data_IF_462670227189
#
_entry.id   IF_462670227189
#
_cell.length_a   1.000
_cell.length_b   1.000
_cell.length_c   1.000
_cell.angle_alpha   90.00
_cell.angle_beta   90.00
_cell.angle_gamma   90.00
#
_symmetry.space_group_name_H-M   'P 1'
#
loop_
_entity.id
_entity.type
_entity.pdbx_description
1 polymer ?
#
# COMPACT_ATOMS: atom_id res chain seq x y z
N UNK A 1 5.46 -1.63 15.27
CA UNK A 1 5.77 -2.46 16.13
C UNK A 1 5.87 -3.70 15.29
N UNK A 2 6.57 -4.63 15.89
CA UNK A 2 6.32 -6.26 15.61
C UNK A 2 6.43 -7.11 17.14
N UNK A 3 5.69 -7.36 17.63
CA UNK A 3 5.52 -7.71 19.44
C UNK A 3 6.22 -8.72 19.11
N UNK A 4 7.29 -9.30 20.06
CA UNK A 4 7.99 -10.28 20.60
C UNK A 4 6.72 -11.46 21.04
N UNK A 5 6.90 -12.49 20.63
CA UNK A 5 5.93 -13.89 20.83
C UNK A 5 4.53 -13.63 20.35
N UNK A 6 3.92 -12.21 19.73
CA UNK A 6 3.04 -12.01 18.87
C UNK A 6 1.91 -11.48 19.89
N UNK A 7 2.66 -10.97 21.21
CA UNK A 7 1.29 -10.18 22.36
C UNK A 7 2.45 -9.14 22.43
N UNK A 8 1.26 -8.12 23.00
CA UNK A 8 1.77 -7.07 23.43
C UNK A 8 1.47 -6.89 25.03
N UNK A 9 2.48 -6.86 25.61
CA UNK A 9 2.77 -6.42 27.04
C UNK A 9 1.47 -4.92 27.75
N UNK A 10 1.57 -4.16 26.80
CA UNK A 10 0.43 -3.43 26.96
C UNK A 10 0.38 -2.32 26.00
N UNK A 11 -1.13 -2.84 25.22
CA UNK A 11 -1.77 -1.54 23.93
C UNK A 11 -1.47 -0.70 24.46
N UNK A 12 -1.79 -0.07 25.34
CA UNK A 12 -2.62 1.28 25.30
C UNK A 12 -1.11 2.32 25.05
N UNK A 13 0.33 1.64 25.85
CA UNK A 13 1.66 1.96 25.70
C UNK A 13 2.12 2.37 24.61
N UNK A 14 1.74 0.86 23.43
CA UNK A 14 1.94 0.83 22.50
C UNK A 14 1.09 1.49 21.21
N UNK A 15 0.38 2.21 21.49
CA UNK A 15 -0.61 3.01 20.77
C UNK A 15 -0.18 4.65 20.82
N UNK A 16 0.69 5.13 21.97
CA UNK A 16 0.94 6.60 22.13
C UNK A 16 2.19 6.35 21.58
N UNK A 17 2.89 5.55 21.03
CA UNK A 17 4.38 5.68 20.44
C UNK A 17 4.57 4.99 19.32
N UNK A 18 3.97 3.96 18.91
CA UNK A 18 3.71 3.53 17.71
C UNK A 18 2.07 3.72 16.67
N UNK A 19 2.54 3.97 15.36
CA UNK A 19 0.86 4.01 14.33
C UNK A 19 0.67 2.92 14.24
N UNK A 20 0.92 1.80 13.99
CA UNK A 20 0.66 0.10 14.06
C UNK A 20 1.87 -0.46 14.58
N UNK A 21 1.08 -1.81 14.54
CA UNK A 21 1.76 -2.87 15.70
C UNK A 21 1.36 -4.45 14.98
N UNK A 22 2.02 -5.43 14.44
CA UNK A 22 2.01 -6.92 14.15
C UNK A 22 1.83 -7.98 15.04
N UNK A 23 0.68 -8.67 15.41
CA UNK A 23 0.67 -10.15 15.84
C UNK A 23 0.70 -10.99 14.94
N UNK A 24 0.36 -12.52 15.21
CA UNK A 24 1.27 -13.59 14.19
C UNK A 24 -0.04 -14.62 14.20
N UNK A 25 -1.51 -14.35 14.40
CA UNK A 25 -2.46 -15.34 14.03
C UNK A 25 -2.71 -15.86 12.59
N UNK A 26 -1.62 -15.85 11.43
CA UNK A 26 -2.22 -16.40 10.07
C UNK A 26 -3.09 -15.70 9.10
N UNK A 27 -3.19 -14.36 9.21
CA UNK A 27 -4.63 -14.14 8.47
C UNK A 27 -4.70 -12.83 7.26
N UNK A 28 -5.16 -13.26 6.49
CA UNK A 28 -5.44 -11.84 5.43
C UNK A 28 -5.92 -10.75 6.02
N UNK A 29 -5.03 -9.68 5.72
CA UNK A 29 -5.94 -8.32 6.74
C UNK A 29 -6.88 -7.72 5.91
N UNK A 30 -7.80 -7.34 6.07
CA UNK A 30 -8.81 -6.36 5.27
C UNK A 30 -7.85 -5.35 5.07
N UNK A 31 -8.83 -4.41 3.47
CA UNK A 31 -8.05 -3.04 3.12
C UNK A 31 -7.96 -2.37 4.24
N UNK A 32 -9.01 -2.18 5.28
CA UNK A 32 -8.66 -1.42 6.21
C UNK A 32 -9.00 -2.36 7.15
N UNK A 33 -7.85 -2.49 8.13
CA UNK A 33 -7.65 -2.96 9.50
C UNK A 33 -8.54 -2.68 10.33
N UNK A 34 -9.39 -3.72 11.25
CA UNK A 34 -10.31 -2.92 12.24
C UNK A 34 -9.56 -2.01 13.83
N UNK A 35 -8.02 -2.85 13.77
CA UNK A 35 -7.15 -2.29 14.82
C UNK A 35 -5.66 -2.45 14.32
N UNK A 36 -5.53 -1.44 14.02
CA UNK A 36 -4.19 -1.50 13.72
C UNK A 36 -2.52 -1.46 14.51
N UNK A 37 -3.35 -1.82 15.69
CA UNK A 37 -2.06 -2.29 16.77
C UNK A 37 -2.13 -4.03 17.04
N UNK A 38 -3.13 -4.65 15.89
CA UNK A 38 -3.18 -5.82 15.91
C UNK A 38 -3.67 -6.69 14.61
N UNK A 39 -2.14 -5.95 13.45
CA UNK A 39 -2.20 -6.50 12.38
C UNK A 39 -1.33 -7.61 12.06
N UNK A 40 -2.15 -8.71 12.01
CA UNK A 40 -2.17 -10.25 11.26
C UNK A 40 -0.77 -10.34 10.55
N UNK A 41 -0.12 -11.46 10.92
CA UNK A 41 1.10 -12.09 10.07
C UNK A 41 1.28 -13.18 10.09
N UNK A 42 1.35 -14.07 8.59
CA UNK A 42 1.91 -15.45 9.07
C UNK A 42 3.18 -15.93 9.30
N UNK A 43 3.64 -16.62 10.37
CA UNK A 43 4.96 -16.86 10.99
C UNK A 43 5.06 -17.92 9.88
N UNK A 44 6.58 -17.97 9.44
CA UNK A 44 6.86 -18.91 8.33
C UNK A 44 7.79 -19.15 8.87
N UNK A 45 8.89 -20.42 7.97
CA UNK A 45 9.96 -21.21 8.43
C UNK A 45 9.92 -22.63 8.88
N UNK A 46 10.51 -23.54 9.52
CA UNK A 46 10.91 -24.88 9.22
C UNK A 46 9.91 -25.12 10.36
N UNK A 47 9.67 -24.62 11.88
CA UNK A 47 8.25 -24.68 13.06
C UNK A 47 7.38 -24.26 12.14
N UNK A 48 6.80 -24.29 11.21
CA UNK A 48 5.88 -24.33 10.74
C UNK A 48 4.97 -24.77 9.61
N UNK A 49 4.18 -24.63 9.25
CA UNK A 49 3.45 -24.74 7.85
C UNK A 49 4.04 -24.21 6.77
N UNK A 50 4.49 -22.61 7.00
CA UNK A 50 4.13 -21.98 5.81
C UNK A 50 5.60 -22.05 5.39
N UNK A 51 6.36 -23.18 4.69
CA UNK A 51 8.07 -22.86 4.67
C UNK A 51 8.68 -22.79 3.33
N UNK A 52 7.51 -23.01 2.35
CA UNK A 52 7.94 -23.36 1.01
C UNK A 52 7.34 -22.39 -0.15
N UNK A 53 7.89 -22.29 -1.44
CA UNK A 53 7.45 -21.32 -2.24
C UNK A 53 5.58 -21.51 -2.35
N UNK A 54 5.25 -22.59 -2.57
CA UNK A 54 3.85 -23.17 -2.86
C UNK A 54 3.26 -22.84 -1.70
N UNK A 55 3.78 -22.61 -0.21
CA UNK A 55 3.07 -22.16 0.95
C UNK A 55 2.75 -20.66 0.71
N UNK A 56 4.07 -20.21 0.66
CA UNK A 56 4.16 -18.53 0.04
C UNK A 56 3.33 -18.08 -1.01
N UNK A 57 3.41 -18.97 -1.95
CA UNK A 57 2.38 -18.43 -2.90
C UNK A 57 0.85 -18.67 -2.99
N UNK A 58 0.30 -19.25 -2.00
CA UNK A 58 -0.96 -19.62 -1.85
C UNK A 58 -1.42 -18.45 -0.91
N UNK A 59 -0.85 -17.74 0.21
CA UNK A 59 -1.07 -16.86 0.45
C UNK A 59 -1.52 -15.64 0.08
N UNK A 60 -0.18 -15.05 -0.48
CA UNK A 60 -0.22 -14.18 -1.61
C UNK A 60 -1.52 -14.29 -3.00
N UNK A 61 -1.61 -15.64 -3.31
CA UNK A 61 -3.19 -15.99 -3.99
C UNK A 61 -4.52 -15.67 -3.23
N UNK A 62 -4.61 -16.11 -1.89
CA UNK A 62 -5.46 -15.65 -0.89
C UNK A 62 -5.52 -14.45 -0.81
N UNK A 63 -4.48 -13.42 -0.65
CA UNK A 63 -4.76 -11.52 -0.68
C UNK A 63 -4.88 -11.40 -1.83
N UNK A 64 -5.33 -11.87 -2.72
CA UNK A 64 -5.57 -11.59 -4.00
C UNK A 64 -7.23 -11.69 -4.20
N UNK A 65 -7.40 -12.74 -3.60
CA UNK A 65 -8.95 -13.26 -3.62
C UNK A 65 -9.77 -12.46 -2.91
N UNK A 66 -9.06 -12.67 -1.44
CA UNK A 66 -9.75 -11.53 -0.51
C UNK A 66 -9.67 -9.96 -0.82
N UNK A 67 -9.10 -9.28 -1.62
CA UNK A 67 -8.66 -7.88 -1.71
C UNK A 67 -8.03 -7.34 -0.80
N UNK A 68 -6.78 -8.11 -0.12
CA UNK A 68 -6.19 -7.96 1.35
C UNK A 68 -4.67 -7.90 1.24
N UNK A 69 -4.52 -7.70 2.58
CA UNK A 69 -3.01 -7.85 2.17
C UNK A 69 -2.54 -9.06 3.31
N UNK A 70 -1.66 -9.44 2.93
CA UNK A 70 -0.87 -10.53 3.29
C UNK A 70 0.70 -10.02 4.23
N UNK A 71 1.09 -10.47 5.23
CA UNK A 71 2.56 -9.86 5.91
C UNK A 71 3.39 -11.27 6.64
N UNK A 72 4.67 -11.13 5.76
CA UNK A 72 5.42 -12.26 6.13
C UNK A 72 5.77 -12.08 7.49
N UNK A 73 6.06 -13.28 8.43
CA UNK A 73 6.57 -12.96 9.43
C UNK A 73 7.70 -14.06 9.12
N UNK A 74 9.41 -13.44 8.90
CA UNK A 74 10.57 -14.24 8.98
C UNK A 74 11.31 -14.03 10.35
N UNK A 75 11.80 -14.88 10.83
CA UNK A 75 12.74 -15.04 11.96
C UNK A 75 14.57 -14.96 11.32
N UNK A 76 14.83 -16.26 10.55
CA UNK A 76 15.83 -16.27 9.97
C UNK A 76 15.51 -17.06 8.33
N UNK A 77 16.89 -16.81 7.55
CA UNK A 77 17.17 -17.26 6.69
C UNK A 77 18.15 -18.46 6.46
N UNK A 78 18.12 -19.97 5.92
CA UNK A 78 19.33 -20.85 5.90
C UNK A 78 19.38 -21.10 7.13
N UNK A 79 21.04 -21.48 7.63
CA UNK A 79 21.71 -21.42 8.80
C UNK A 79 22.11 -20.46 10.07
N UNK A 80 21.62 -19.68 9.76
CA UNK A 80 21.91 -18.17 10.58
C UNK A 80 21.48 -18.00 11.85
N UNK A 81 21.04 -19.33 12.10
CA UNK A 81 20.58 -19.24 13.87
C UNK A 81 19.53 -18.94 14.20
N UNK A 82 18.48 -18.05 13.43
CA UNK A 82 17.36 -17.85 13.71
C UNK A 82 16.21 -18.67 14.32
N UNK A 83 15.52 -18.41 14.98
CA UNK A 83 13.93 -19.69 15.12
C UNK A 83 13.58 -19.83 13.75
N UNK A 84 13.21 -20.82 13.35
CA UNK A 84 12.39 -21.14 12.35
C UNK A 84 12.67 -20.49 11.23
N UNK A 85 13.96 -20.95 10.88
CA UNK A 85 14.70 -20.26 9.29
C UNK A 85 13.83 -20.87 8.24
N UNK A 86 13.69 -19.76 6.99
CA UNK A 86 13.23 -20.20 5.77
C UNK A 86 14.38 -20.57 4.89
N UNK A 87 14.33 -21.43 4.06
CA UNK A 87 15.13 -21.41 2.99
C UNK A 87 15.26 -20.50 1.71
N UNK A 88 16.55 -19.95 1.42
CA UNK A 88 16.54 -18.58 0.73
C UNK A 88 16.08 -18.73 -0.79
N UNK A 89 16.43 -20.19 -1.56
CA UNK A 89 16.18 -21.23 -2.43
C UNK A 89 14.50 -20.30 -2.49
N UNK A 90 13.77 -21.00 -1.11
CA UNK A 90 12.09 -20.79 -1.03
C UNK A 90 11.82 -19.55 -1.27
N UNK A 91 12.55 -18.59 -0.73
CA UNK A 91 11.90 -16.69 -0.42
C UNK A 91 12.49 -16.33 -1.90
N UNK A 92 13.29 -16.73 -2.54
CA UNK A 92 13.82 -15.97 -3.79
C UNK A 92 12.97 -17.12 -4.87
N UNK A 93 12.46 -17.95 -4.94
CA UNK A 93 11.76 -18.34 -5.69
C UNK A 93 10.03 -17.46 -5.49
N UNK A 94 9.44 -17.23 -4.50
CA UNK A 94 8.18 -16.87 -3.77
C UNK A 94 8.24 -15.54 -4.07
N UNK A 95 9.90 -14.51 -4.22
CA UNK A 95 10.08 -13.63 -4.98
C UNK A 95 9.85 -13.04 -6.45
N UNK A 96 10.10 -14.11 -6.92
CA UNK A 96 10.31 -14.31 -8.81
C UNK A 96 8.62 -14.53 -9.24
N UNK A 97 8.20 -15.03 -8.00
CA UNK A 97 6.56 -15.04 -8.68
C UNK A 97 5.93 -14.04 -8.20
N UNK A 98 5.70 -13.15 -7.16
CA UNK A 98 5.26 -12.04 -6.90
C UNK A 98 6.26 -11.10 -8.00
N UNK A 99 7.19 -11.36 -8.68
CA UNK A 99 7.51 -10.06 -9.73
C UNK A 99 7.10 -10.09 -11.20
N UNK A 100 6.57 -11.63 -11.13
CA UNK A 100 6.53 -12.28 -12.83
C UNK A 100 4.52 -11.95 -12.53
N UNK A 101 3.95 -11.65 -11.81
CA UNK A 101 2.46 -11.41 -11.24
C UNK A 101 2.78 -10.03 -10.57
N UNK A 102 3.49 -9.12 -11.25
CA UNK A 102 3.47 -7.85 -10.24
C UNK A 102 2.10 -6.97 -10.90
N UNK A 103 1.31 -7.51 -11.59
CA UNK A 103 0.15 -6.19 -11.73
C UNK A 103 -0.86 -6.93 -10.75
N UNK A 104 -1.06 -8.02 -10.71
CA UNK A 104 -1.79 -8.20 -9.17
C UNK A 104 -1.27 -8.09 -7.75
N UNK A 105 -0.18 -7.85 -7.07
CA UNK A 105 0.36 -7.03 -6.46
C UNK A 105 1.25 -5.85 -6.46
N UNK A 106 0.64 -5.24 -5.01
CA UNK A 106 1.50 -3.76 -4.84
C UNK A 106 2.41 -4.44 -3.43
N UNK A 107 3.66 -5.04 -3.56
CA UNK A 107 4.94 -5.15 -2.28
C UNK A 107 5.00 -3.61 -1.67
N UNK A 108 5.17 -3.72 -0.50
CA UNK A 108 5.93 -2.41 -0.17
C UNK A 108 6.24 -3.04 1.65
N UNK A 109 7.22 -1.72 2.75
CA UNK A 109 7.21 -2.30 3.53
C UNK A 109 5.68 -1.89 4.55
N UNK A 110 5.85 -2.40 5.86
CA UNK A 110 4.72 -2.93 6.83
C UNK A 110 4.44 -0.94 6.57
N UNK A 111 5.57 -0.29 7.12
CA UNK A 111 4.96 0.97 7.77
C UNK A 111 4.45 1.70 6.02
N UNK A 112 5.00 1.90 5.37
CA UNK A 112 4.41 2.46 4.70
C UNK A 112 2.69 1.86 3.48
N UNK A 113 2.32 0.67 4.22
CA UNK A 113 1.14 0.52 3.67
C UNK A 113 0.37 0.91 4.63
N UNK A 114 0.65 1.24 5.96
CA UNK A 114 -0.17 1.33 6.90
C UNK A 114 0.06 3.08 6.64
N UNK A 115 0.75 3.92 6.32
CA UNK A 115 0.75 4.84 6.49
C UNK A 115 -0.63 5.55 4.91
N UNK A 116 -0.24 4.54 3.59
CA UNK A 116 -1.28 4.73 2.64
C UNK A 116 -2.66 3.94 3.01
N UNK A 117 -2.82 3.14 4.05
CA UNK A 117 -4.31 3.33 4.46
C UNK A 117 -5.06 4.17 5.15
N UNK A 118 -4.40 4.66 6.26
CA UNK A 118 -4.47 6.15 7.30
C UNK A 118 -4.82 7.08 6.15
N UNK A 119 -4.04 7.68 5.59
CA UNK A 119 -3.98 8.68 4.53
C UNK A 119 -5.39 8.51 3.78
N UNK A 120 -5.42 6.92 2.75
CA UNK A 120 -6.43 6.78 2.09
C UNK A 120 -7.98 6.81 2.54
N UNK A 121 -7.83 6.88 3.92
CA UNK A 121 -9.22 6.68 5.12
C UNK A 121 -9.19 8.28 5.48
N UNK A 122 -8.57 8.80 5.68
CA UNK A 122 -8.37 10.54 6.15
C UNK A 122 -8.91 11.69 5.09
N UNK A 123 -8.03 11.07 3.57
CA UNK A 123 -8.41 11.82 3.05
C UNK A 123 -9.39 12.38 2.24
N UNK A 124 -9.73 13.67 1.65
CA UNK A 124 -10.79 14.27 1.23
C UNK A 124 -10.18 14.74 0.00
N UNK A 125 -11.34 14.98 -1.50
CA UNK A 125 -10.73 15.44 -2.55
C UNK A 125 -11.47 16.99 -2.50
N UNK A 126 -11.21 18.22 -2.94
CA UNK A 126 -11.89 19.11 -2.80
C UNK A 126 -11.38 19.94 -4.09
N UNK A 127 -12.57 19.88 -5.24
CA UNK A 127 -11.99 20.16 -6.26
C UNK A 127 -11.99 22.13 -6.50
N UNK A 128 -11.29 22.47 -6.72
CA UNK A 128 -10.99 23.68 -6.63
C UNK A 128 -11.12 24.89 -7.45
N UNK A 129 -10.68 24.05 -8.95
CA UNK A 129 -11.11 24.60 -10.55
C UNK A 129 -11.05 23.20 -11.53
N UNK A 130 -12.09 23.84 -12.11
CA UNK A 130 -12.59 22.93 -13.63
C UNK A 130 -12.88 23.79 -14.98
N UNK A 131 -12.23 23.60 -16.02
CA UNK A 131 -12.67 24.26 -16.75
C UNK A 131 -12.00 23.59 -18.14
N UNK A 132 -12.23 24.14 -19.16
CA UNK A 132 -12.00 23.20 -20.81
C UNK A 132 -10.39 22.86 -20.75
N UNK A 133 -9.96 23.14 -19.94
CA UNK A 133 -8.41 22.75 -19.92
C UNK A 133 -7.67 22.55 -19.11
N UNK A 134 -8.09 22.36 -17.62
CA UNK A 134 -7.62 22.36 -16.31
C UNK A 134 -8.96 21.89 -15.56
N UNK A 135 -8.41 20.55 -14.79
CA UNK A 135 -9.12 19.85 -13.59
C UNK A 135 -7.67 20.15 -12.42
N UNK A 136 -8.50 20.89 -11.36
CA UNK A 136 -7.35 21.58 -10.37
C UNK A 136 -8.25 20.87 -9.10
N UNK A 137 -7.86 20.19 -7.90
CA UNK A 137 -7.99 20.47 -6.79
C UNK A 137 -6.97 19.85 -5.67
N UNK A 138 -7.59 20.32 -4.48
CA UNK A 138 -6.87 19.83 -3.28
C UNK A 138 -7.07 18.38 -2.56
N UNK A 139 -5.80 17.83 -2.10
CA UNK A 139 -5.96 16.35 -1.51
C UNK A 139 -5.57 16.82 0.13
N UNK A 140 -6.50 16.90 0.87
CA UNK A 140 -6.36 16.85 2.40
C UNK A 140 -7.29 16.19 3.23
N UNK A 141 -6.08 15.32 4.17
CA UNK A 141 -6.58 15.27 5.74
C UNK A 141 -6.23 16.05 6.83
N UNK A 142 -6.15 14.88 7.88
CA UNK A 142 -6.20 15.88 9.17
C UNK A 142 -5.17 14.86 10.29
N UNK A 143 -4.12 14.57 9.50
CA UNK A 143 -2.67 13.40 10.04
C UNK A 143 -1.68 14.35 10.40
N UNK A 144 -0.56 13.73 11.06
CA UNK A 144 0.50 14.47 11.55
C UNK A 144 1.25 14.45 9.83
N UNK A 145 1.72 15.54 9.16
CA UNK A 145 2.45 15.54 7.84
C UNK A 145 4.17 14.77 8.80
N UNK A 146 4.23 15.23 9.62
CA UNK A 146 6.02 14.25 10.09
C UNK A 146 6.00 13.13 9.65
N UNK A 147 4.80 12.12 9.92
CA UNK A 147 4.23 10.81 9.88
C UNK A 147 4.07 10.52 8.82
N UNK A 148 2.84 11.32 8.22
CA UNK A 148 1.77 10.57 6.85
C UNK A 148 2.17 11.72 5.73
N UNK A 149 3.05 11.31 4.65
CA UNK A 149 3.78 11.98 3.71
C UNK A 149 3.77 10.76 2.95
N UNK A 150 3.03 9.67 2.66
CA UNK A 150 3.27 8.56 1.85
C UNK A 150 1.76 8.97 0.75
N UNK A 151 1.71 9.02 -0.62
CA UNK A 151 1.30 9.56 -2.05
C UNK A 151 0.04 8.16 -1.76
N UNK A 152 -1.01 8.59 -2.27
CA UNK A 152 -2.01 7.75 -1.84
C UNK A 152 -2.62 7.80 -3.65
N UNK A 153 -3.89 6.98 -4.00
CA UNK A 153 -3.60 6.87 -5.42
C UNK A 153 -5.08 7.19 -5.65
N UNK A 154 -5.28 8.06 -7.09
CA UNK A 154 -6.43 8.93 -7.28
C UNK A 154 -6.67 8.49 -8.52
N UNK A 155 -7.99 8.13 -8.79
CA UNK A 155 -8.97 7.97 -9.98
C UNK A 155 -9.44 8.55 -10.56
N UNK A 156 -8.88 9.97 -11.66
CA UNK A 156 -10.02 10.74 -11.90
C UNK A 156 -10.29 10.64 -13.54
N UNK A 157 -11.50 10.76 -13.40
CA UNK A 157 -12.24 10.75 -15.28
C UNK A 157 -11.78 11.94 -15.48
N UNK A 158 -11.42 12.14 -16.87
CA UNK A 158 -11.13 13.27 -17.59
C UNK A 158 -11.52 13.20 -18.83
N UNK A 159 -12.25 14.46 -19.47
CA UNK A 159 -12.78 14.74 -20.78
C UNK A 159 -12.13 13.86 -22.24
N UNK A 160 -13.08 12.74 -22.70
CA UNK A 160 -12.55 12.07 -24.03
C UNK A 160 -11.71 12.92 -24.98
N UNK A 161 -11.79 14.12 -24.88
CA UNK A 161 -11.50 14.86 -25.37
C UNK A 161 -9.42 15.71 -25.63
N UNK A 162 -9.35 15.28 -24.12
CA UNK A 162 -7.62 15.55 -23.50
C UNK A 162 -6.80 14.36 -24.18
N UNK A 163 -5.96 14.65 -25.28
CA UNK A 163 -4.97 13.46 -25.91
C UNK A 163 -3.66 13.62 -25.12
N UNK A 164 -3.71 14.71 -24.51
CA UNK A 164 -2.11 14.99 -23.94
C UNK A 164 -2.67 15.65 -22.43
N UNK A 165 -1.71 15.33 -21.58
CA UNK A 165 -2.21 15.98 -20.60
C UNK A 165 -0.62 15.98 -19.72
N UNK A 166 -0.65 17.06 -18.72
CA UNK A 166 0.51 16.97 -17.74
C UNK A 166 -0.49 16.86 -15.95
N UNK A 167 0.28 16.24 -15.32
CA UNK A 167 0.04 16.35 -13.98
C UNK A 167 0.90 17.08 -13.01
N UNK A 168 0.71 17.68 -12.39
CA UNK A 168 1.51 18.58 -10.94
C UNK A 168 0.84 18.24 -9.75
N UNK A 169 1.27 17.87 -8.82
CA UNK A 169 1.27 18.45 -7.74
C UNK A 169 2.48 19.58 -7.11
N UNK A 170 1.45 20.84 -6.36
CA UNK A 170 2.58 22.02 -5.57
C UNK A 170 3.17 22.74 -7.38
N UNK A 171 2.92 22.58 -8.44
CA UNK A 171 4.17 22.84 -9.73
C UNK A 171 5.06 21.72 -9.92
N UNK A 172 5.35 20.56 -8.75
CA UNK A 172 5.91 19.81 -9.25
C UNK A 172 5.55 18.85 -10.48
N UNK A 173 5.75 18.67 -11.20
CA UNK A 173 5.74 17.21 -12.27
C UNK A 173 5.16 15.97 -11.51
N UNK A 174 3.83 15.42 -11.75
CA UNK A 174 3.99 13.97 -10.78
C UNK A 174 3.51 13.27 -11.99
N UNK A 175 4.33 11.46 -12.03
CA UNK A 175 3.57 10.65 -13.11
C UNK A 175 2.42 10.64 -12.81
N UNK A 176 1.80 9.88 -13.98
CA UNK A 176 0.42 9.15 -14.51
C UNK A 176 0.18 8.29 -15.30
N UNK A 177 -0.87 7.85 -15.04
CA UNK A 177 -1.32 6.61 -16.28
C UNK A 177 -2.62 7.14 -16.65
N UNK A 178 -2.98 7.06 -18.36
CA UNK A 178 -3.94 7.35 -18.83
C UNK A 178 -4.81 5.87 -19.01
N UNK A 179 -5.81 5.49 -18.85
CA UNK A 179 -7.22 4.20 -18.75
C UNK A 179 -7.83 4.41 -19.46
N UNK A 180 -8.60 3.85 -20.31
CA UNK A 180 -9.69 4.11 -20.48
C UNK A 180 -10.78 2.71 -20.44
N UNK A 181 -12.17 2.98 -19.53
CA UNK A 181 -12.71 1.72 -19.58
C UNK A 181 -14.48 2.33 -19.41
N UNK A 182 -14.84 1.25 -19.88
CA UNK A 182 -16.26 1.53 -20.02
C UNK A 182 -16.54 2.84 -20.85
N UNK A 183 -16.06 3.06 -21.83
CA UNK A 183 -16.03 4.10 -22.92
C UNK A 183 -15.61 5.83 -21.42
N UNK A 184 -15.35 5.50 -20.91
CA UNK A 184 -14.59 6.57 -20.05
C UNK A 184 -13.09 7.02 -19.85
N UNK A 185 -12.65 7.77 -20.15
CA UNK A 185 -10.63 7.99 -19.62
C UNK A 185 -11.06 8.95 -18.36
N UNK A 186 -9.60 7.89 -17.60
CA UNK A 186 -9.14 8.48 -16.50
C UNK A 186 -7.79 8.69 -16.53
N UNK A 187 -7.43 9.59 -15.76
CA UNK A 187 -6.17 9.63 -14.77
C UNK A 187 -5.84 9.19 -13.65
N UNK A 188 -5.22 8.45 -13.58
CA UNK A 188 -4.30 7.70 -12.51
C UNK A 188 -3.18 8.22 -12.12
N UNK A 189 -3.53 9.03 -10.90
CA UNK A 189 -2.07 9.81 -9.96
C UNK A 189 -2.05 9.10 -8.31
N UNK A 190 -0.83 9.16 -8.47
CA UNK A 190 -0.48 9.24 -6.72
C UNK A 190 0.23 10.46 -6.53
N UNK A 191 -0.36 10.84 -5.29
CA UNK A 191 -0.53 12.40 -4.78
C UNK A 191 -0.17 12.34 -3.28
N UNK A 192 0.50 12.98 -2.72
CA UNK A 192 0.42 13.20 -1.13
C UNK A 192 -0.27 14.11 -0.58
N UNK A 193 -1.16 13.64 0.21
CA UNK A 193 -2.03 14.61 1.47
C UNK A 193 -1.48 15.75 1.77
N UNK A 194 -1.99 16.99 1.89
CA UNK A 194 -1.54 18.31 1.82
C UNK A 194 -0.64 18.95 1.58
N UNK A 195 0.38 18.34 0.98
CA UNK A 195 1.32 18.45 0.14
C UNK A 195 1.04 19.43 -1.54
N UNK A 196 0.00 20.62 -1.46
CA UNK A 196 -0.62 21.65 -2.23
C UNK A 196 -1.40 21.11 -3.24
N UNK A 197 -1.68 22.03 -4.45
CA UNK A 197 -2.80 21.93 -5.26
C UNK A 197 -2.32 20.95 -6.57
N UNK A 198 -3.06 19.66 -6.77
CA UNK A 198 -2.96 18.92 -7.76
C UNK A 198 -3.66 19.86 -8.95
N UNK A 199 -3.02 19.50 -9.73
CA UNK A 199 -3.36 19.98 -11.04
C UNK A 199 -3.48 19.02 -12.18
N UNK A 200 -4.32 19.07 -13.27
CA UNK A 200 -4.37 17.83 -14.41
C UNK A 200 -4.70 19.18 -15.52
N UNK A 201 -3.99 19.44 -16.33
CA UNK A 201 -3.98 20.55 -17.02
C UNK A 201 -3.40 19.64 -18.79
N UNK A 202 -4.78 19.83 -19.53
CA UNK A 202 -4.59 19.64 -21.02
C UNK A 202 -3.58 20.17 -21.76
N UNK A 203 -2.71 19.79 -22.71
CA UNK A 203 -1.77 20.33 -23.37
C UNK A 203 -2.49 20.33 -25.18
N UNK A 204 -2.01 21.58 -25.39
CA UNK A 204 -2.44 21.60 -27.28
C UNK A 204 -1.28 20.38 -28.17
N UNK A 205 -1.47 19.89 -28.81
CA UNK A 205 -0.67 19.10 -29.85
C UNK A 205 0.75 19.72 -30.02
#
# INVERSE_FOLDING_TARGET
MAYPFCVSENYNLTEKVYIAARICNGKIVPKVPSNFMKISSFVCGTETSNKTTTHFNAIADQAVSENGWAIYLFHGIDNDGGYSPIESTELRNHLQYLKTNKESFWIETFVNVVKYIKERQAATIQQTRSNKNVIAAKLIDNLDNSIYNYSITLKKEIPMSWNKIIVKQNNSPIDFKIITESSKKYTIINAIPDAGEIQIIKTKK
#
